data_IF_899060045311
#
_entry.id   IF_899060045311
#
_cell.length_a   1.000
_cell.length_b   1.000
_cell.length_c   1.000
_cell.angle_alpha   90.00
_cell.angle_beta   90.00
_cell.angle_gamma   90.00
#
_symmetry.space_group_name_H-M   'P 1'
#
loop_
_entity.id
_entity.type
_entity.pdbx_description
1 polymer ?
#
# COMPACT_ATOMS: atom_id res chain seq x y z
N UNK A 1 -16.46 -0.35 11.84
CA UNK A 1 -15.35 0.48 12.03
C UNK A 1 -15.43 1.60 13.41
N UNK A 2 -16.29 2.55 13.17
CA UNK A 2 -16.66 3.81 14.08
C UNK A 2 -16.74 2.92 15.31
N UNK A 3 -17.40 2.34 15.44
CA UNK A 3 -17.52 1.78 16.61
C UNK A 3 -16.20 0.81 17.09
N UNK A 4 -15.11 1.07 16.53
CA UNK A 4 -13.70 0.08 17.00
C UNK A 4 -12.98 1.44 17.22
N UNK A 5 -13.14 2.09 17.23
CA UNK A 5 -12.29 3.22 17.66
C UNK A 5 -11.41 3.86 16.59
N UNK A 6 -11.90 3.30 15.23
CA UNK A 6 -10.89 3.67 14.17
C UNK A 6 -11.00 5.06 13.89
N UNK A 7 -10.17 6.08 14.19
CA UNK A 7 -9.64 7.33 13.41
C UNK A 7 -9.22 7.49 12.42
N UNK A 8 -7.85 6.89 12.13
CA UNK A 8 -7.35 6.70 10.79
C UNK A 8 -8.09 5.65 9.95
N UNK A 9 -8.79 6.04 8.44
CA UNK A 9 -9.31 4.84 7.32
C UNK A 9 -8.56 5.39 6.34
N UNK A 10 -8.15 4.41 5.77
CA UNK A 10 -7.14 4.75 4.41
C UNK A 10 -7.92 4.08 3.32
N UNK A 11 -8.77 4.47 2.76
CA UNK A 11 -9.28 3.55 1.50
C UNK A 11 -8.53 3.35 0.14
N UNK A 12 -8.17 2.30 -0.17
CA UNK A 12 -6.85 1.42 -0.60
C UNK A 12 -7.84 0.55 -1.60
N UNK A 13 -6.64 -0.49 -1.81
CA UNK A 13 -6.98 -1.43 -2.55
C UNK A 13 -6.21 -1.83 -4.24
N UNK A 14 -6.43 -2.30 -5.25
CA UNK A 14 -6.03 -1.91 -6.79
C UNK A 14 -5.89 -0.41 -7.07
N UNK A 15 -7.87 -0.03 -7.32
CA UNK A 15 -7.63 1.66 -7.65
C UNK A 15 -8.97 1.45 -6.74
N UNK A 16 -9.17 2.61 -5.49
CA UNK A 16 -10.38 2.60 -4.93
C UNK A 16 -11.85 3.63 -5.54
N UNK A 17 -10.85 4.10 -6.50
CA UNK A 17 -12.13 5.14 -6.98
C UNK A 17 -13.14 5.10 -8.45
N UNK A 18 -12.90 3.16 -8.65
CA UNK A 18 -13.65 2.50 -9.19
C UNK A 18 -14.82 1.66 -8.57
N UNK A 19 -14.70 1.59 -7.31
CA UNK A 19 -15.82 0.67 -6.63
C UNK A 19 -16.93 1.79 -6.22
N UNK A 20 -18.41 0.79 -6.82
CA UNK A 20 -19.48 2.00 -7.09
C UNK A 20 -19.89 2.20 -5.65
N UNK A 21 -19.32 1.42 -4.74
CA UNK A 21 -19.73 2.48 -3.15
C UNK A 21 -19.18 3.33 -2.83
N UNK A 22 -17.85 3.90 -3.28
CA UNK A 22 -16.57 4.63 -2.88
C UNK A 22 -17.37 5.81 -2.40
N UNK A 23 -18.30 6.50 -3.12
CA UNK A 23 -18.65 7.40 -2.88
C UNK A 23 -19.62 7.62 -1.34
N UNK A 24 -20.65 6.98 -1.20
CA UNK A 24 -21.31 6.98 -0.21
C UNK A 24 -20.76 5.99 1.18
N UNK A 25 -19.76 5.06 1.16
CA UNK A 25 -18.43 4.80 1.85
C UNK A 25 -17.81 5.99 2.26
N UNK A 26 -17.34 6.40 1.30
CA UNK A 26 -16.70 7.74 2.35
C UNK A 26 -16.98 9.06 2.96
N UNK A 27 -18.37 9.18 2.17
CA UNK A 27 -19.15 10.28 2.83
C UNK A 27 -19.53 10.01 4.40
N UNK A 28 -19.91 8.75 4.36
CA UNK A 28 -20.69 8.27 5.68
C UNK A 28 -19.03 8.34 6.74
N UNK A 29 -18.22 7.37 5.77
CA UNK A 29 -16.85 7.50 7.02
C UNK A 29 -16.15 9.04 7.61
N UNK A 30 -16.34 9.92 6.64
CA UNK A 30 -15.92 11.25 6.78
C UNK A 30 -16.73 11.36 8.10
N UNK A 31 -18.35 11.79 7.64
CA UNK A 31 -19.51 12.12 9.07
C UNK A 31 -19.20 11.45 9.95
N UNK A 32 -19.04 10.50 10.06
CA UNK A 32 -18.81 9.68 11.55
C UNK A 32 -17.37 9.93 11.70
N UNK A 33 -16.41 11.12 11.61
CA UNK A 33 -15.68 11.71 11.98
C UNK A 33 -13.92 11.07 11.55
N UNK A 34 -14.46 9.88 10.96
CA UNK A 34 -12.91 9.81 10.66
C UNK A 34 -11.89 10.74 9.79
N UNK A 35 -10.47 10.51 9.84
CA UNK A 35 -9.63 11.05 9.43
C UNK A 35 -9.20 10.09 8.00
N UNK A 36 -9.88 10.56 6.76
CA UNK A 36 -9.83 9.88 5.52
C UNK A 36 -8.21 9.99 4.34
N UNK A 37 -8.30 9.11 4.70
CA UNK A 37 -6.57 8.74 3.68
C UNK A 37 -6.81 8.16 1.93
N UNK A 38 -6.79 8.79 1.32
CA UNK A 38 -7.15 7.64 -0.22
C UNK A 38 -5.69 7.65 -0.95
N UNK A 39 -5.73 6.38 -1.24
CA UNK A 39 -4.67 5.77 -2.05
C UNK A 39 -4.61 5.30 -3.26
N UNK A 40 -4.31 6.22 -4.41
CA UNK A 40 -4.68 6.03 -5.82
C UNK A 40 -3.85 6.45 -7.05
N UNK A 41 -4.08 5.38 -8.19
CA UNK A 41 -2.96 5.81 -9.26
C UNK A 41 -3.58 7.35 -9.91
N UNK A 42 -4.57 8.15 -9.25
CA UNK A 42 -4.91 9.43 -9.83
C UNK A 42 -5.73 9.48 -11.29
N UNK A 43 -5.64 8.37 -11.75
CA UNK A 43 -6.51 8.55 -13.28
C UNK A 43 -7.88 8.83 -13.62
N UNK A 44 -8.98 8.95 -11.96
CA UNK A 44 -9.88 8.97 -11.69
C UNK A 44 -10.25 10.72 -11.49
N UNK A 45 -9.33 11.08 -10.91
CA UNK A 45 -9.07 12.34 -9.58
C UNK A 45 -9.55 13.32 -11.20
N UNK A 46 -10.00 13.73 -12.58
CA UNK A 46 -10.69 14.47 -13.00
C UNK A 46 -12.30 14.47 -13.35
N UNK A 47 -12.63 13.36 -12.36
CA UNK A 47 -14.37 12.82 -12.59
C UNK A 47 -14.70 13.90 -12.07
N UNK A 48 -15.90 15.36 -12.17
CA UNK A 48 -16.58 15.57 -11.63
C UNK A 48 -17.44 14.99 -10.11
N UNK A 49 -17.73 14.36 -10.33
CA UNK A 49 -18.42 13.37 -9.29
C UNK A 49 -17.69 13.47 -7.96
N UNK A 50 -16.73 12.76 -8.32
CA UNK A 50 -15.60 12.35 -7.20
C UNK A 50 -14.68 13.93 -6.77
N UNK A 51 -14.34 15.03 -7.49
CA UNK A 51 -14.13 16.25 -6.97
C UNK A 51 -14.86 16.65 -6.46
N UNK A 52 -16.25 16.96 -6.54
CA UNK A 52 -17.38 17.42 -5.75
C UNK A 52 -17.32 16.84 -4.50
N UNK A 53 -17.35 15.26 -4.41
CA UNK A 53 -17.24 14.39 -3.41
C UNK A 53 -15.97 15.11 -2.68
N UNK A 54 -14.89 15.38 -3.03
CA UNK A 54 -13.49 15.08 -2.24
C UNK A 54 -13.40 16.58 -2.07
N UNK A 55 -14.22 17.63 -2.58
CA UNK A 55 -14.61 19.10 -1.95
C UNK A 55 -15.70 19.55 -1.18
N UNK A 56 -16.31 18.61 -0.82
CA UNK A 56 -17.49 18.73 0.26
C UNK A 56 -16.61 18.03 1.32
N UNK A 57 -16.34 17.26 1.17
CA UNK A 57 -15.59 15.91 2.26
C UNK A 57 -14.36 15.93 2.03
N UNK A 58 -13.58 16.96 2.83
CA UNK A 58 -12.25 16.88 2.64
C UNK A 58 -10.98 15.86 2.99
N UNK A 59 -10.66 15.19 1.97
CA UNK A 59 -9.63 14.02 2.77
C UNK A 59 -8.49 14.76 3.62
N UNK A 60 -8.15 13.80 4.33
CA UNK A 60 -6.69 14.39 5.18
C UNK A 60 -5.60 13.93 4.57
N UNK A 61 -5.49 13.30 3.41
CA UNK A 61 -4.72 13.22 2.15
C UNK A 61 -5.07 12.62 1.02
N UNK A 62 -4.65 12.93 0.15
CA UNK A 62 -5.00 11.80 -1.22
C UNK A 62 -3.02 11.37 -1.43
N UNK A 63 -2.97 9.97 -1.63
CA UNK A 63 -1.46 9.57 -1.57
C UNK A 63 -1.87 9.05 -3.08
N UNK A 64 -1.07 9.68 -3.92
CA UNK A 64 -0.90 9.09 -5.49
C UNK A 64 0.17 8.65 -5.85
N UNK A 65 0.33 7.35 -6.45
CA UNK A 65 1.16 6.93 -7.10
C UNK A 65 1.71 7.12 -8.09
N UNK A 66 3.41 6.92 -8.41
CA UNK A 66 3.75 7.71 -9.71
C UNK A 66 4.31 6.16 -10.41
N UNK A 67 4.32 6.14 -11.39
CA UNK A 67 5.11 4.89 -12.12
C UNK A 67 6.01 5.34 -13.43
N UNK A 68 5.88 6.84 -13.56
CA UNK A 68 6.88 7.18 -14.82
C UNK A 68 6.77 8.46 -15.00
N UNK A 69 7.45 9.60 -15.63
CA UNK A 69 7.59 10.68 -15.51
C UNK A 69 7.24 11.28 -17.76
N UNK A 70 7.11 10.07 -18.24
CA UNK A 70 6.87 10.12 -19.25
C UNK A 70 5.54 9.37 -20.05
N UNK A 71 4.73 9.51 -21.08
CA UNK A 71 4.01 9.04 -21.82
C UNK A 71 4.24 7.27 -22.28
N UNK A 72 5.56 6.92 -22.53
CA UNK A 72 6.17 5.91 -23.24
C UNK A 72 6.46 4.95 -21.87
N UNK A 73 7.07 5.47 -20.79
CA UNK A 73 7.57 4.54 -19.81
C UNK A 73 6.42 4.04 -18.46
N UNK A 74 5.42 5.41 -18.52
CA UNK A 74 4.01 5.21 -17.46
C UNK A 74 3.28 4.43 -18.00
N UNK A 75 2.62 4.60 -19.50
CA UNK A 75 2.08 3.22 -20.33
C UNK A 75 2.99 1.83 -20.70
N UNK A 76 3.90 1.88 -20.22
CA UNK A 76 4.88 0.52 -20.05
C UNK A 76 4.86 0.13 -18.87
N UNK A 77 5.30 0.67 -18.03
CA UNK A 77 4.89 -0.23 -16.74
C UNK A 77 3.83 -0.36 -16.01
N UNK A 78 2.63 0.27 -16.53
CA UNK A 78 1.47 0.01 -16.54
C UNK A 78 0.72 -0.93 -17.16
N UNK A 79 1.19 -1.31 -18.67
CA UNK A 79 0.90 -2.09 -19.48
C UNK A 79 -0.51 -1.41 -20.36
N UNK A 80 -0.96 0.12 -20.16
CA UNK A 80 -2.33 0.06 -20.63
C UNK A 80 -1.53 1.45 -21.02
N UNK A 81 -1.86 1.18 -22.64
CA UNK A 81 -2.05 3.07 -23.59
C UNK A 81 -2.71 3.98 -22.77
N UNK A 82 -2.50 5.45 -22.49
CA UNK A 82 -3.30 6.24 -22.15
C UNK A 82 -3.34 6.53 -20.86
N UNK A 83 -2.78 6.00 -20.32
CA UNK A 83 -2.95 5.68 -18.49
C UNK A 83 -2.43 7.39 -18.04
N UNK A 84 -1.19 7.50 -18.56
CA UNK A 84 -0.10 8.45 -18.32
C UNK A 84 -1.59 10.22 -18.32
N UNK A 85 -1.57 10.23 -20.14
CA UNK A 85 -2.85 11.04 -20.18
C UNK A 85 -3.87 11.13 -18.85
N UNK A 86 -4.27 10.27 -18.10
CA UNK A 86 -5.39 10.11 -17.03
C UNK A 86 -4.84 10.59 -16.17
N UNK A 87 -3.65 10.02 -15.69
CA UNK A 87 -2.99 10.44 -14.44
C UNK A 87 -2.61 11.79 -14.50
N UNK A 88 -2.19 12.55 -15.64
CA UNK A 88 -1.95 13.97 -15.70
C UNK A 88 -3.10 15.33 -15.57
N UNK A 89 -4.00 14.24 -16.48
CA UNK A 89 -5.25 15.29 -16.19
C UNK A 89 -6.17 14.86 -14.80
N UNK A 90 -5.47 14.13 -14.17
CA UNK A 90 -6.46 13.76 -12.81
C UNK A 90 -5.65 14.94 -11.61
N UNK A 91 -4.12 14.81 -11.72
CA UNK A 91 -3.37 15.71 -11.01
C UNK A 91 -3.70 16.96 -11.24
N UNK A 92 -3.56 17.32 -12.48
CA UNK A 92 -4.26 18.90 -12.60
C UNK A 92 -5.64 19.55 -12.30
N UNK A 93 -6.30 18.44 -12.47
CA UNK A 93 -7.82 18.21 -11.50
C UNK A 93 -7.83 18.60 -10.08
N UNK A 94 -6.95 17.69 -9.34
CA UNK A 94 -7.29 17.40 -7.94
C UNK A 94 -6.25 19.21 -7.72
N UNK A 95 -5.08 19.44 -8.28
CA UNK A 95 -4.38 20.69 -7.52
C UNK A 95 -5.35 21.96 -7.63
N UNK A 96 -5.87 21.81 -8.92
CA UNK A 96 -7.20 23.03 -9.15
C UNK A 96 -8.12 23.11 -8.26
N UNK A 97 -8.37 21.77 -7.73
CA UNK A 97 -9.42 21.68 -6.62
C UNK A 97 -8.83 22.07 -5.31
N UNK A 98 -7.56 21.83 -5.11
CA UNK A 98 -6.71 22.33 -3.51
C UNK A 98 -6.81 20.81 -2.84
N UNK A 99 -6.93 19.57 -3.47
CA UNK A 99 -6.88 18.55 -2.73
C UNK A 99 -5.28 18.18 -2.23
N UNK A 100 -5.19 17.79 -0.78
CA UNK A 100 -4.07 17.69 0.20
C UNK A 100 -3.23 16.72 -0.62
N UNK A 101 -2.58 16.71 -1.50
CA UNK A 101 -1.68 15.77 -2.70
C UNK A 101 0.08 15.41 -2.19
N UNK A 102 -0.44 14.12 -1.83
CA UNK A 102 1.29 13.27 -1.24
C UNK A 102 1.36 12.24 -2.44
N UNK A 103 2.80 11.67 -2.98
CA UNK A 103 3.11 11.14 -3.73
C UNK A 103 3.74 9.58 -3.46
N UNK A 104 3.65 8.84 -4.12
CA UNK A 104 4.39 7.78 -3.87
C UNK A 104 4.97 7.18 -5.10
N UNK A 105 6.40 7.35 -5.48
CA UNK A 105 7.42 7.35 -6.90
C UNK A 105 7.31 5.94 -6.50
N UNK A 106 7.19 4.84 -7.42
CA UNK A 106 7.24 3.57 -7.13
C UNK A 106 8.35 3.43 -8.79
N UNK A 107 9.65 3.04 -7.83
CA UNK A 107 11.08 2.72 -8.84
C UNK A 107 11.28 0.88 -9.20
N UNK A 108 10.77 0.44 -10.44
CA UNK A 108 11.13 -0.17 -10.61
C UNK A 108 12.00 -0.79 -11.91
N UNK A 109 12.37 -1.74 -12.80
CA UNK A 109 13.49 -1.46 -13.62
C UNK A 109 13.59 -0.87 -14.78
N UNK A 110 11.83 -0.86 -15.22
CA UNK A 110 11.65 -0.16 -16.18
C UNK A 110 11.23 1.09 -16.64
N UNK A 111 11.46 2.09 -15.45
CA UNK A 111 11.30 3.80 -15.01
C UNK A 111 12.06 3.97 -14.06
N UNK A 112 13.56 2.65 -14.30
CA UNK A 112 14.34 3.75 -12.96
C UNK A 112 15.06 4.69 -13.52
N UNK A 113 15.38 5.02 -14.70
CA UNK A 113 15.89 5.70 -15.23
C UNK A 113 15.46 7.45 -15.28
N UNK A 114 14.19 7.21 -14.91
CA UNK A 114 13.28 8.68 -15.00
C UNK A 114 12.81 8.87 -13.16
N UNK A 115 14.02 8.01 -12.36
CA UNK A 115 13.73 8.51 -10.64
C UNK A 115 13.27 9.71 -10.39
N UNK A 116 14.83 10.74 -11.03
CA UNK A 116 14.52 12.19 -10.68
C UNK A 116 13.13 12.88 -11.10
N UNK A 117 13.29 12.90 -12.55
CA UNK A 117 11.93 13.24 -13.07
C UNK A 117 10.83 12.92 -12.77
N UNK A 118 10.67 11.66 -12.17
CA UNK A 118 9.03 11.55 -11.30
C UNK A 118 9.33 12.28 -9.60
N UNK A 119 10.25 12.26 -9.20
CA UNK A 119 10.73 12.84 -8.14
C UNK A 119 10.28 14.39 -8.35
N UNK A 120 10.60 14.92 -9.06
CA UNK A 120 10.40 16.54 -9.69
C UNK A 120 9.28 16.50 -10.07
N UNK A 121 8.65 15.59 -11.09
CA UNK A 121 6.73 15.28 -11.02
C UNK A 121 6.05 15.65 -9.78
N UNK A 122 6.27 14.90 -8.57
CA UNK A 122 5.65 15.05 -7.30
C UNK A 122 5.89 16.32 -6.67
N UNK A 123 7.10 16.79 -6.39
CA UNK A 123 7.44 18.19 -5.67
C UNK A 123 7.04 19.01 -6.91
N UNK A 124 6.52 19.07 -7.86
CA UNK A 124 5.90 20.10 -8.73
C UNK A 124 3.94 19.78 -8.24
N UNK A 125 3.79 18.79 -7.52
CA UNK A 125 2.29 19.18 -7.32
C UNK A 125 1.72 18.61 -5.73
N UNK A 126 2.50 18.04 -4.77
CA UNK A 126 1.85 18.30 -3.47
C UNK A 126 3.40 18.48 -2.93
N UNK A 127 2.84 18.47 -1.04
CA UNK A 127 4.17 18.92 -0.34
C UNK A 127 5.01 17.65 0.34
N UNK A 128 4.98 16.70 -0.22
CA UNK A 128 6.04 15.41 0.15
C UNK A 128 5.67 13.87 -0.62
N UNK A 129 6.64 13.27 -1.06
CA UNK A 129 7.06 12.36 -1.79
C UNK A 129 7.56 11.03 -0.97
N UNK A 130 7.65 9.69 -1.07
CA UNK A 130 7.92 8.25 -0.86
C UNK A 130 8.65 8.04 -1.68
N UNK A 131 9.61 7.92 -1.89
CA UNK A 131 10.07 6.22 -3.23
C UNK A 131 10.31 4.86 -2.19
N UNK A 132 9.29 4.15 -2.95
CA UNK A 132 9.36 2.81 -3.17
C UNK A 132 10.63 2.34 -4.48
N UNK A 133 11.59 1.80 -3.73
CA UNK A 133 12.81 1.55 -5.14
C UNK A 133 12.50 -0.41 -4.23
N UNK A 134 12.47 -1.01 -3.11
CA UNK A 134 11.60 -2.07 -2.78
C UNK A 134 10.50 -2.45 -2.29
N UNK A 135 10.60 -3.83 -3.69
CA UNK A 135 9.33 -4.17 -3.96
C UNK A 135 8.98 -5.60 -3.47
N UNK A 136 8.28 -5.85 -2.47
CA UNK A 136 7.38 -7.35 -1.92
C UNK A 136 6.62 -8.42 -2.91
N UNK A 137 7.26 -9.27 -2.53
CA UNK A 137 6.19 -10.29 -3.70
C UNK A 137 4.40 -9.63 -3.07
N UNK A 138 3.73 -10.16 -4.11
CA UNK A 138 2.00 -10.09 -4.14
C UNK A 138 1.72 -10.90 -2.59
N UNK A 139 0.31 -10.42 -2.79
CA UNK A 139 -0.55 -11.16 -1.73
C UNK A 139 -0.87 -12.33 -1.82
N UNK A 140 -0.89 -12.69 -3.11
CA UNK A 140 -1.11 -13.84 -3.56
C UNK A 140 -0.12 -14.89 -4.04
N UNK A 141 1.04 -14.07 -3.43
CA UNK A 141 2.22 -14.91 -3.29
C UNK A 141 3.11 -15.43 -4.70
N UNK A 142 2.67 -14.65 -5.95
CA UNK A 142 3.08 -14.60 -6.86
C UNK A 142 4.61 -13.89 -7.20
N UNK A 143 5.79 -14.36 -7.60
CA UNK A 143 6.76 -13.85 -8.02
C UNK A 143 6.79 -12.61 -9.18
N UNK A 144 5.76 -12.76 -9.49
CA UNK A 144 5.78 -11.08 -10.93
C UNK A 144 5.97 -9.77 -10.45
N UNK A 145 5.84 -9.58 -9.12
CA UNK A 145 5.83 -8.08 -8.80
C UNK A 145 7.99 -8.12 -8.31
N UNK A 146 8.34 -9.27 -8.26
CA UNK A 146 9.84 -9.22 -8.13
C UNK A 146 10.39 -9.28 -9.40
N UNK A 147 10.05 -9.54 -10.56
CA UNK A 147 10.54 -9.63 -11.57
C UNK A 147 11.05 -8.17 -12.55
N UNK A 148 9.64 -7.31 -11.85
CA UNK A 148 9.89 -5.71 -12.13
C UNK A 148 10.70 -4.95 -11.15
N UNK A 149 11.33 -5.67 -10.32
CA UNK A 149 12.48 -5.12 -8.71
C UNK A 149 13.44 -4.72 -9.84
N UNK A 150 14.09 -3.34 -9.92
CA UNK A 150 14.95 -2.97 -10.14
C UNK A 150 16.42 -2.99 -9.09
N UNK A 151 17.67 -4.20 -9.55
CA UNK A 151 18.28 -4.59 -8.88
C UNK A 151 19.32 -3.22 -7.96
N UNK A 152 19.31 -2.19 -9.11
CA UNK A 152 20.71 -1.26 -9.26
C UNK A 152 20.27 -0.49 -7.88
N UNK A 153 18.60 0.03 -7.82
CA UNK A 153 17.75 0.96 -6.75
C UNK A 153 17.39 0.14 -5.75
N UNK A 154 17.83 -1.40 -5.70
CA UNK A 154 17.84 -2.05 -4.33
C UNK A 154 18.29 -0.95 -3.15
N UNK A 155 17.60 -1.01 -1.96
CA UNK A 155 18.19 -0.42 -0.85
C UNK A 155 18.05 -1.29 0.10
N UNK A 156 19.10 -1.24 1.41
CA UNK A 156 19.06 -2.19 2.67
C UNK A 156 17.79 -1.61 3.55
N UNK A 157 16.95 -2.72 3.52
CA UNK A 157 15.45 -2.55 4.39
C UNK A 157 15.87 -2.43 5.92
N UNK A 158 15.01 -1.46 6.01
CA UNK A 158 15.32 -0.61 7.57
C UNK A 158 15.05 -1.88 8.29
N UNK A 159 16.00 -2.19 10.24
CA UNK A 159 15.41 -3.34 10.68
C UNK A 159 13.71 -3.14 10.84
N UNK A 160 13.22 -4.23 11.11
CA UNK A 160 11.79 -4.29 11.56
C UNK A 160 12.35 -4.05 13.14
N UNK A 161 11.79 -3.36 13.67
CA UNK A 161 12.55 -3.12 15.53
C UNK A 161 10.73 -3.39 16.16
N UNK A 162 9.53 -4.08 15.53
CA UNK A 162 8.12 -4.02 15.91
C UNK A 162 6.93 -3.22 14.91
N UNK A 163 6.10 -3.71 15.05
CA UNK A 163 4.64 -2.94 14.59
C UNK A 163 3.74 -3.39 15.36
N UNK A 164 2.51 -2.35 15.31
CA UNK A 164 1.40 -2.68 16.29
C UNK A 164 0.39 -3.23 15.36
N UNK A 165 0.47 -3.86 14.35
CA UNK A 165 -0.41 -4.99 13.16
C UNK A 165 -0.97 -5.93 14.42
N UNK A 166 -2.41 -5.79 14.30
CA UNK A 166 -3.45 -6.74 14.61
C UNK A 166 -3.92 -5.94 16.28
N UNK A 167 -3.01 -5.16 16.78
CA UNK A 167 -3.61 -4.05 18.19
C UNK A 167 -4.01 -3.02 17.61
N UNK A 168 -3.89 -1.97 17.39
CA UNK A 168 -4.10 -0.55 17.23
C UNK A 168 -4.51 -0.62 15.52
N UNK A 169 -4.19 -1.24 14.35
CA UNK A 169 -4.53 -0.89 13.47
C UNK A 169 -4.23 -2.43 12.62
N UNK A 170 -5.50 -2.20 11.76
CA UNK A 170 -5.64 -3.84 11.17
C UNK A 170 -6.16 -3.78 9.05
N UNK A 171 -6.29 -4.34 8.89
CA UNK A 171 -6.47 -4.79 7.24
C UNK A 171 -7.96 -4.89 7.22
N UNK A 172 -9.05 -4.52 6.31
CA UNK A 172 -10.64 -4.97 6.13
C UNK A 172 -10.20 -5.05 4.63
N UNK A 173 -10.57 -6.38 4.16
CA UNK A 173 -10.87 -6.71 2.70
C UNK A 173 -12.53 -6.05 2.24
N UNK A 174 -13.09 -5.70 0.81
CA UNK A 174 -14.38 -5.38 0.93
C UNK A 174 -15.36 -6.19 1.55
N UNK A 175 -14.79 -7.50 1.48
CA UNK A 175 -16.16 -8.40 1.96
C UNK A 175 -16.03 -8.86 3.35
N UNK A 176 -15.12 -7.26 4.19
CA UNK A 176 -15.59 -7.56 5.86
C UNK A 176 -14.37 -8.59 6.47
N UNK A 177 -13.86 -9.23 6.00
CA UNK A 177 -12.53 -10.02 6.28
C UNK A 177 -11.32 -9.25 6.75
N UNK A 178 -11.19 -9.12 8.10
CA UNK A 178 -9.99 -8.39 8.86
C UNK A 178 -8.65 -9.41 9.03
N UNK A 179 -7.58 -8.07 8.53
CA UNK A 179 -6.37 -9.41 8.65
C UNK A 179 -5.74 -8.45 9.72
N UNK A 180 -4.39 -8.93 9.93
CA UNK A 180 -3.64 -7.99 11.40
C UNK A 180 -2.57 -7.00 10.50
N UNK A 181 -2.63 -6.92 8.74
CA UNK A 181 -2.43 -5.98 8.42
C UNK A 181 -2.69 -6.38 6.64
N UNK A 182 -1.86 -5.01 6.11
CA UNK A 182 -2.12 -5.27 4.56
C UNK A 182 -1.40 -7.23 3.84
N UNK A 183 0.16 -7.18 4.59
CA UNK A 183 0.67 -8.17 4.48
C UNK A 183 0.10 -10.17 4.97
N UNK A 184 0.47 -9.64 6.38
CA UNK A 184 -0.52 -11.08 7.24
C UNK A 184 -1.24 -11.21 7.41
N UNK A 185 -2.04 -12.08 6.08
CA UNK A 185 -3.15 -12.19 5.70
C UNK A 185 -3.58 -13.57 5.72
N UNK A 186 -2.44 -14.43 6.24
CA UNK A 186 -3.08 -16.05 6.65
C UNK A 186 -4.22 -16.30 7.15
N UNK A 187 -4.62 -15.53 8.41
CA UNK A 187 -5.70 -15.90 9.11
C UNK A 187 -6.57 -14.23 9.49
N UNK A 188 -7.63 -14.64 8.92
CA UNK A 188 -8.87 -13.83 8.42
C UNK A 188 -10.14 -13.47 9.80
N UNK A 189 -10.17 -12.56 10.34
CA UNK A 189 -11.44 -12.43 11.61
C UNK A 189 -12.75 -12.25 10.18
N UNK A 190 -14.05 -12.65 10.11
CA UNK A 190 -15.21 -12.23 9.43
C UNK A 190 -16.21 -11.32 10.26
N UNK A 191 -15.87 -10.40 10.00
CA UNK A 191 -16.58 -8.85 10.73
C UNK A 191 -18.09 -8.99 10.49
N UNK A 192 -18.51 -9.53 9.30
CA UNK A 192 -19.34 -9.82 8.98
C UNK A 192 -20.38 -10.57 9.98
N UNK A 193 -19.75 -11.73 9.71
CA UNK A 193 -20.44 -12.91 10.75
C UNK A 193 -20.36 -12.66 12.66
N UNK A 194 -19.15 -12.03 12.91
CA UNK A 194 -18.57 -12.27 14.02
C UNK A 194 -18.91 -10.80 14.70
N UNK A 195 -18.74 -9.92 13.91
CA UNK A 195 -19.44 -7.92 13.97
C UNK A 195 -17.75 -7.91 14.67
N UNK A 196 -18.30 -6.92 15.36
CA UNK A 196 -16.79 -5.65 16.08
C UNK A 196 -15.94 -6.62 17.03
N UNK A 197 -17.07 -7.31 17.64
CA UNK A 197 -16.08 -8.08 18.56
C UNK A 197 -14.71 -9.61 18.16
N UNK A 198 -15.24 -9.70 17.00
CA UNK A 198 -14.36 -10.47 16.09
C UNK A 198 -12.75 -9.99 16.45
N UNK A 199 -12.20 -8.62 15.85
CA UNK A 199 -11.75 -8.19 15.67
C UNK A 199 -10.19 -8.35 17.34
N UNK A 200 -11.10 -8.54 18.62
CA UNK A 200 -10.49 -9.25 19.89
C UNK A 200 -9.46 -10.53 19.37
N UNK A 201 -9.54 -11.15 18.55
CA UNK A 201 -8.67 -12.42 17.83
C UNK A 201 -7.92 -11.75 17.20
N UNK A 202 -7.25 -10.73 16.32
CA UNK A 202 -6.29 -10.52 15.83
C UNK A 202 -4.75 -9.91 16.72
N UNK A 203 -5.02 -9.82 17.77
CA UNK A 203 -3.28 -9.95 18.87
C UNK A 203 -2.98 -11.16 18.75
N UNK A 204 -3.65 -12.16 19.01
CA UNK A 204 -3.72 -13.35 19.08
C UNK A 204 -2.68 -14.11 18.04
N UNK A 205 -3.78 -13.28 16.67
CA UNK A 205 -3.12 -14.16 15.48
C UNK A 205 -1.83 -13.29 15.14
N UNK A 206 -2.08 -11.87 15.60
CA UNK A 206 -0.19 -11.01 15.39
C UNK A 206 1.07 -11.95 15.97
N UNK A 207 1.00 -12.65 17.06
CA UNK A 207 1.83 -13.49 17.77
C UNK A 207 2.31 -14.15 17.16
N UNK A 208 1.14 -15.12 16.50
CA UNK A 208 0.78 -16.55 15.78
C UNK A 208 1.86 -16.14 14.47
N UNK A 209 1.67 -15.12 13.58
CA UNK A 209 2.43 -14.76 12.65
C UNK A 209 3.45 -14.58 12.51
N UNK A 210 4.08 -14.22 13.68
CA UNK A 210 5.30 -13.58 13.93
C UNK A 210 6.05 -14.34 14.44
N UNK A 211 5.98 -16.03 14.54
CA UNK A 211 6.73 -17.05 14.40
C UNK A 211 7.62 -17.67 13.26
N UNK A 212 8.87 -17.65 13.78
CA UNK A 212 9.66 -18.31 12.62
C UNK A 212 9.37 -19.71 11.95
N UNK A 213 9.35 -19.59 10.84
CA UNK A 213 8.31 -21.04 10.07
C UNK A 213 9.53 -21.08 8.43
N UNK A 214 9.42 -22.20 7.83
CA UNK A 214 10.16 -22.09 6.95
C UNK A 214 11.46 -22.84 6.79
N UNK A 215 12.66 -21.86 6.20
CA UNK A 215 14.03 -21.63 6.26
C UNK A 215 14.56 -21.09 7.52
N UNK A 216 13.63 -20.69 8.02
CA UNK A 216 13.44 -19.73 9.47
C UNK A 216 13.75 -20.23 10.46
N UNK A 217 12.94 -21.39 10.84
CA UNK A 217 12.67 -22.31 11.57
C UNK A 217 14.37 -22.64 11.86
N UNK A 218 14.67 -22.21 13.27
CA UNK A 218 15.90 -22.56 13.93
C UNK A 218 17.39 -22.14 13.91
N UNK A 219 16.96 -20.99 13.04
CA UNK A 219 17.94 -20.41 12.76
C UNK A 219 19.00 -19.67 14.00
N UNK A 220 19.79 -19.62 14.06
CA UNK A 220 21.09 -19.35 14.99
C UNK A 220 21.00 -17.79 15.44
N UNK A 221 20.82 -17.21 13.97
CA UNK A 221 20.62 -15.69 14.24
C UNK A 221 19.19 -14.94 14.62
N UNK A 222 18.66 -15.92 14.80
CA UNK A 222 17.30 -15.16 14.69
C UNK A 222 17.00 -14.20 15.82
N UNK A 223 17.89 -14.00 17.08
CA UNK A 223 17.76 -13.48 18.63
C UNK A 223 18.52 -11.80 17.92
N UNK A 224 19.25 -11.88 16.25
CA UNK A 224 19.37 -10.04 15.96
C UNK A 224 18.74 -9.65 14.65
N UNK A 225 17.37 -10.48 14.12
CA UNK A 225 17.17 -10.35 12.99
C UNK A 225 15.93 -9.58 13.16
N UNK A 226 15.77 -8.56 12.16
CA UNK A 226 15.15 -7.61 12.45
C UNK A 226 14.23 -7.70 10.94
N UNK A 227 13.69 -8.72 10.83
CA UNK A 227 12.93 -9.31 9.48
C UNK A 227 11.46 -9.48 9.83
N UNK A 228 10.50 -7.93 9.41
CA UNK A 228 9.56 -8.47 9.46
C UNK A 228 8.33 -10.27 9.30
N UNK A 229 8.23 -10.74 9.92
CA UNK A 229 8.23 -12.46 9.51
C UNK A 229 7.30 -12.50 9.01
N UNK A 230 5.93 -11.61 8.77
CA UNK A 230 5.00 -12.20 7.96
C UNK A 230 5.32 -11.86 6.01
N UNK A 231 6.22 -10.65 6.30
CA UNK A 231 6.57 -10.28 4.79
C UNK A 231 7.94 -11.53 4.52
N UNK A 232 8.95 -11.80 5.59
CA UNK A 232 9.64 -13.24 5.13
C UNK A 232 9.09 -14.10 4.56
N UNK A 233 7.61 -14.73 5.12
CA UNK A 233 6.87 -15.20 4.89
C UNK A 233 6.53 -15.34 3.26
N UNK A 234 5.86 -14.34 2.96
CA UNK A 234 5.44 -14.37 1.24
C UNK A 234 7.05 -14.40 0.43
N UNK A 235 8.11 -14.01 0.92
CA UNK A 235 8.78 -13.79 -0.11
C UNK A 235 9.27 -15.88 -0.11
N UNK A 236 9.12 -16.54 0.79
CA UNK A 236 9.28 -17.67 0.81
C UNK A 236 8.26 -18.40 0.14
N UNK A 237 7.36 -17.94 0.07
CA UNK A 237 5.82 -18.62 -0.40
C UNK A 237 5.99 -18.83 -1.84
N UNK A 238 6.45 -17.34 -2.76
CA UNK A 238 7.24 -16.80 -3.88
C UNK A 238 8.09 -17.60 -4.58
N UNK A 239 8.98 -18.17 -3.60
CA UNK A 239 10.41 -19.08 -3.94
C UNK A 239 11.51 -18.05 -4.14
N UNK A 240 11.03 -17.11 -3.96
CA UNK A 240 12.75 -15.70 -3.80
C UNK A 240 14.01 -16.03 -3.51
N UNK A 241 14.79 -15.69 -3.69
CA UNK A 241 16.27 -15.96 -3.42
C UNK A 241 16.09 -15.96 -1.59
N UNK A 242 17.21 -16.26 -0.91
CA UNK A 242 17.70 -16.04 0.71
C UNK A 242 17.40 -14.28 0.66
N UNK A 243 18.86 -13.95 -0.01
CA UNK A 243 18.82 -12.78 -0.02
C UNK A 243 18.20 -11.69 -0.20
N UNK A 244 17.10 -12.15 -1.02
CA UNK A 244 15.65 -10.54 -1.36
C UNK A 244 15.06 -10.40 0.42
N UNK A 245 15.10 -11.38 1.32
CA UNK A 245 14.64 -10.84 2.69
C UNK A 245 15.56 -11.45 3.39
N UNK A 246 16.21 -12.40 3.64
CA UNK A 246 17.34 -12.00 4.97
C UNK A 246 18.03 -11.46 4.64
N UNK A 247 18.60 -10.40 5.90
CA UNK A 247 19.31 -9.41 6.34
C UNK A 247 20.59 -10.06 6.51
N UNK A 248 21.58 -11.39 6.57
CA UNK A 248 22.57 -11.74 6.77
C UNK A 248 22.56 -12.85 5.51
N UNK A 249 21.77 -12.76 4.69
CA UNK A 249 21.69 -14.20 3.36
C UNK A 249 22.65 -13.66 1.65
N UNK A 250 23.53 -12.57 2.19
CA UNK A 250 24.61 -12.45 1.31
C UNK A 250 25.89 -12.27 2.14
N UNK A 251 26.25 -13.15 3.55
CA UNK A 251 27.20 -13.41 4.40
C UNK A 251 27.68 -15.65 3.84
#
# INVERSE_FOLDING_TARGET
>A
MRDAGVLWLQLTGGEPLIDPLFLEVYALAYELGMMLTISTNGSRLHNSTILDLLTRYLPYRVVVSIYGATEATYDGVTQRRGTFKLFRRGLAAAREAGLPLRFNVIVVEDNKHEEAEMRALADGFGDDHHVYSNISPTIHSGPESLTSQSTEHLRARTPFTGCNAGVTHFHADPFGRASICKVGRDEQVDLIAEGIEGLSQLPPIADKLMLRTGGCSGCALQGSCGVCRPLAKRYQEANAPLASYCQQGGR
#
